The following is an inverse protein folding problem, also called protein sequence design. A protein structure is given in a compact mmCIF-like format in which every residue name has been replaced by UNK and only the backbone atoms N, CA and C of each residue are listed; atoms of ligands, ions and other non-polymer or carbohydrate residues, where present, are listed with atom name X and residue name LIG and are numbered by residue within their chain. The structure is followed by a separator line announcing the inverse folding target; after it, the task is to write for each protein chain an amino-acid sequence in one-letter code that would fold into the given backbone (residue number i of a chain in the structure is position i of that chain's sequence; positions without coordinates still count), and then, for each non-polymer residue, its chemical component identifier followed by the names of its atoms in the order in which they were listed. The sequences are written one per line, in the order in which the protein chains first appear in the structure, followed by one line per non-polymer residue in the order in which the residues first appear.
data_IF_827665042149
#
_entry.id   IF_827665042149
#
_cell.length_a   1.000
_cell.length_b   1.000
_cell.length_c   1.000
_cell.angle_alpha   90.00
_cell.angle_beta   90.00
_cell.angle_gamma   90.00
#
_symmetry.space_group_name_H-M   'P 1'
#
loop_
_entity.id
_entity.type
_entity.pdbx_description
1 polymer ?
#
# COMPACT_ATOMS: atom_id res chain seq x y z
N UNK A 1 32.70 4.78 -26.43
CA UNK A 1 31.53 4.68 -26.00
C UNK A 1 31.73 4.25 -24.25
N UNK A 2 30.84 5.11 -23.79
CA UNK A 2 30.55 4.30 -22.41
C UNK A 2 29.08 3.74 -22.42
N UNK A 3 29.69 2.52 -21.79
CA UNK A 3 28.76 1.65 -21.71
C UNK A 3 27.31 2.14 -21.00
N UNK A 4 26.36 2.23 -21.26
CA UNK A 4 24.68 2.60 -20.27
C UNK A 4 24.28 1.33 -19.75
N UNK A 5 24.45 1.75 -18.76
CA UNK A 5 23.95 0.84 -17.19
C UNK A 5 22.38 0.29 -17.51
N UNK A 6 22.44 -0.99 -18.28
CA UNK A 6 21.03 -0.56 -17.96
C UNK A 6 20.43 -2.07 -16.99
N UNK A 7 19.64 -1.69 -16.64
CA UNK A 7 18.88 -2.55 -15.84
C UNK A 7 17.68 -3.19 -16.00
N UNK A 8 17.10 -4.59 -15.96
CA UNK A 8 16.24 -5.04 -16.48
C UNK A 8 14.71 -4.93 -15.87
N UNK A 9 13.71 -4.75 -16.44
CA UNK A 9 12.52 -4.20 -15.87
C UNK A 9 12.11 -5.42 -14.77
N UNK A 10 12.63 -6.66 -15.00
CA UNK A 10 12.52 -7.97 -13.82
C UNK A 10 13.24 -7.48 -12.56
N UNK A 11 14.41 -7.09 -12.82
CA UNK A 11 15.74 -6.67 -11.75
C UNK A 11 14.66 -5.54 -10.76
N UNK A 12 14.52 -4.21 -11.78
CA UNK A 12 13.75 -3.32 -11.15
C UNK A 12 12.26 -4.03 -10.23
N UNK A 13 11.69 -4.84 -10.99
CA UNK A 13 10.40 -5.31 -10.59
C UNK A 13 10.84 -6.12 -8.93
N UNK A 14 11.30 -7.08 -8.68
CA UNK A 14 12.31 -7.83 -7.64
C UNK A 14 13.03 -7.21 -6.80
N UNK A 15 13.75 -5.90 -7.30
CA UNK A 15 14.44 -5.15 -5.96
C UNK A 15 13.04 -4.60 -5.43
N UNK A 16 12.18 -3.60 -6.10
CA UNK A 16 10.82 -2.95 -5.21
C UNK A 16 9.93 -3.97 -4.55
N UNK A 17 10.04 -5.47 -4.93
CA UNK A 17 9.53 -6.74 -4.19
C UNK A 17 10.17 -6.69 -3.17
N UNK A 18 11.45 -6.88 -2.89
CA UNK A 18 11.90 -7.11 -1.83
C UNK A 18 12.06 -6.22 -0.99
N UNK A 19 12.23 -5.06 -1.35
CA UNK A 19 12.07 -3.64 -0.80
C UNK A 19 10.92 -3.80 0.32
N UNK A 20 9.98 -3.93 -0.23
CA UNK A 20 8.27 -3.98 0.29
C UNK A 20 8.23 -5.14 1.69
N UNK A 21 8.74 -6.14 0.58
CA UNK A 21 8.73 -7.73 2.00
C UNK A 21 9.70 -7.62 3.20
N UNK A 22 10.30 -6.77 2.86
CA UNK A 22 11.83 -6.77 4.08
C UNK A 22 11.93 -5.52 4.95
N UNK A 23 11.36 -4.21 4.39
CA UNK A 23 11.37 -3.05 5.40
C UNK A 23 10.06 -2.36 5.50
N UNK A 24 8.98 -3.40 4.27
CA UNK A 24 7.88 -2.36 4.35
C UNK A 24 6.54 -3.30 5.36
N UNK A 25 6.68 -4.63 5.21
CA UNK A 25 5.70 -5.42 5.86
C UNK A 25 5.83 -5.86 7.15
N UNK A 26 7.26 -5.99 7.96
CA UNK A 26 7.31 -6.01 9.23
C UNK A 26 7.45 -4.37 9.86
N UNK A 27 7.68 -3.65 9.26
CA UNK A 27 6.90 -2.36 10.40
C UNK A 27 5.83 -1.88 10.46
N UNK A 28 4.42 -2.78 9.41
CA UNK A 28 3.26 -3.02 9.10
C UNK A 28 2.83 -3.55 10.26
N UNK A 29 3.80 -5.55 10.46
CA UNK A 29 3.48 -6.20 11.16
C UNK A 29 3.63 -5.35 12.70
N UNK A 30 4.59 -5.25 12.89
CA UNK A 30 4.72 -4.09 14.43
C UNK A 30 3.63 -3.29 14.58
N UNK A 31 2.87 -2.66 13.55
CA UNK A 31 1.91 -1.80 13.64
C UNK A 31 0.12 -2.32 13.99
N UNK A 32 0.70 -3.87 14.27
CA UNK A 32 -0.47 -4.41 14.22
C UNK A 32 -1.52 -4.85 13.18
N UNK A 33 -0.31 -4.31 11.80
CA UNK A 33 -1.22 -4.95 10.68
C UNK A 33 -1.07 -6.75 10.75
N UNK A 34 -1.86 -7.70 9.94
CA UNK A 34 -1.44 -8.98 9.93
C UNK A 34 -2.01 -8.84 8.21
N UNK A 35 -1.76 -10.10 7.77
CA UNK A 35 -2.23 -10.64 6.24
C UNK A 35 -3.44 -10.60 5.99
N UNK A 36 -3.93 -9.96 4.72
CA UNK A 36 -5.35 -10.16 4.73
C UNK A 36 -6.14 -11.31 4.93
N UNK A 37 -6.92 -11.89 5.65
CA UNK A 37 -7.47 -13.23 5.92
C UNK A 37 -8.30 -13.12 4.81
N UNK A 38 -8.86 -12.85 3.80
CA UNK A 38 -9.47 -12.94 2.62
C UNK A 38 -9.24 -14.28 1.77
N UNK A 39 -10.03 -14.64 1.47
CA UNK A 39 -9.22 -15.78 0.48
C UNK A 39 -9.47 -15.34 -1.08
N UNK A 40 -9.46 -14.10 -1.68
CA UNK A 40 -9.02 -13.24 -2.31
C UNK A 40 -7.68 -13.02 -2.81
N UNK A 41 -6.56 -12.71 -0.94
CA UNK A 41 -5.74 -12.72 -0.74
C UNK A 41 -4.71 -13.04 -1.71
N UNK A 42 -3.58 -12.32 -2.79
CA UNK A 42 -2.47 -13.41 -3.37
C UNK A 42 -1.41 -13.16 -2.34
N UNK A 43 -1.32 -11.76 -1.74
CA UNK A 43 -0.32 -11.88 -0.95
C UNK A 43 1.23 -12.05 -0.96
N UNK A 44 1.89 -11.47 -1.92
CA UNK A 44 2.97 -11.90 -3.06
C UNK A 44 3.51 -12.47 -4.22
N UNK A 45 2.57 -13.24 -4.46
CA UNK A 45 2.49 -14.10 -5.37
C UNK A 45 2.94 -13.25 -6.78
N UNK A 46 3.50 -13.85 -7.51
CA UNK A 46 3.37 -13.19 -8.99
C UNK A 46 2.14 -13.15 -9.37
N UNK A 47 1.50 -12.00 -9.93
CA UNK A 47 0.59 -12.18 -11.09
C UNK A 47 0.46 -11.90 -12.44
N UNK A 48 0.53 -12.73 -13.00
CA UNK A 48 0.28 -12.63 -14.22
C UNK A 48 -0.77 -11.67 -15.49
N UNK A 49 -1.56 -11.42 -14.56
CA UNK A 49 -2.22 -10.64 -15.13
C UNK A 49 -1.84 -9.16 -14.98
N UNK A 50 -1.83 -8.70 -13.96
CA UNK A 50 -1.36 -7.21 -13.81
C UNK A 50 0.57 -6.99 -13.99
N UNK A 51 0.94 -8.40 -13.79
CA UNK A 51 2.44 -8.44 -14.64
C UNK A 51 3.06 -7.81 -13.18
N UNK A 52 2.87 -8.37 -11.95
CA UNK A 52 3.80 -7.94 -10.88
C UNK A 52 3.22 -8.60 -9.45
N UNK A 53 3.27 -7.51 -8.61
CA UNK A 53 3.17 -8.13 -7.35
C UNK A 53 2.11 -7.39 -6.38
N UNK A 54 1.55 -7.76 -5.54
CA UNK A 54 0.82 -7.33 -4.80
C UNK A 54 0.53 -8.13 -3.40
N UNK A 55 0.32 -7.07 -2.16
CA UNK A 55 0.23 -7.29 -0.98
C UNK A 55 -0.95 -6.42 -0.03
N UNK A 56 -1.91 -7.08 0.59
CA UNK A 56 -2.64 -6.62 1.27
C UNK A 56 -2.56 -7.23 2.57
N UNK A 57 -2.64 -5.97 3.48
CA UNK A 57 -2.61 -6.44 4.86
C UNK A 57 -4.26 -5.26 5.63
N UNK A 58 -4.29 -6.05 6.66
CA UNK A 58 -5.30 -5.28 7.58
C UNK A 58 -5.19 -5.61 8.84
N UNK A 59 -5.59 -4.47 9.25
CA UNK A 59 -6.16 -4.31 10.72
C UNK A 59 -7.06 -3.66 11.29
N UNK A 60 -7.88 -4.35 12.82
CA UNK A 60 -8.92 -4.15 13.08
C UNK A 60 -8.53 -3.62 14.38
N UNK A 61 -9.21 -2.45 14.54
CA UNK A 61 -9.34 -1.41 15.92
C UNK A 61 -10.03 -1.53 16.59
N UNK A 62 -9.81 -1.26 18.10
CA UNK A 62 -10.76 -1.24 19.21
C UNK A 62 -11.76 -0.33 18.71
N UNK A 63 -11.73 0.71 18.09
CA UNK A 63 -12.98 1.20 17.42
C UNK A 63 -13.78 0.52 16.37
N UNK A 64 -13.56 -0.58 16.56
CA UNK A 64 -14.68 -1.32 14.90
C UNK A 64 -14.42 -1.10 13.74
N UNK A 65 -13.41 -0.47 13.39
CA UNK A 65 -12.05 0.27 12.04
C UNK A 65 -11.46 -1.03 11.56
N UNK A 66 -11.69 -1.37 10.50
CA UNK A 66 -10.89 -2.26 9.67
C UNK A 66 -10.03 -1.04 8.32
N UNK A 67 -8.73 -1.55 8.63
CA UNK A 67 -8.00 -0.72 8.10
C UNK A 67 -7.32 -1.87 6.87
N UNK A 68 -7.06 -1.00 5.23
CA UNK A 68 -6.84 -1.57 4.65
C UNK A 68 -5.47 -0.87 4.09
N UNK A 69 -4.24 -1.68 3.83
CA UNK A 69 -3.37 -1.12 3.51
C UNK A 69 -2.64 -1.98 2.21
N UNK A 70 -3.11 -1.89 0.84
CA UNK A 70 -2.63 -2.19 -0.66
C UNK A 70 -1.41 -1.67 -1.24
N UNK A 71 -0.62 -2.78 -1.53
CA UNK A 71 0.89 -2.11 -1.74
C UNK A 71 0.86 -3.18 -3.47
N UNK A 72 1.10 -2.55 -4.80
CA UNK A 72 1.08 -3.15 -5.82
C UNK A 72 2.01 -2.57 -6.45
N UNK A 73 2.81 -3.50 -7.30
CA UNK A 73 4.45 -3.33 -8.25
C UNK A 73 3.98 -3.83 -9.41
N UNK A 74 4.05 -3.14 -10.28
CA UNK A 74 4.13 -3.44 -11.75
C UNK A 74 5.11 -3.68 -12.18
N UNK A 75 5.51 -4.87 -13.48
CA UNK A 75 6.56 -4.66 -14.11
C UNK A 75 6.93 -4.00 -15.15
N UNK A 76 8.18 -2.83 -15.40
CA UNK A 76 8.00 -1.90 -16.26
C UNK A 76 8.17 -0.41 -15.45
N UNK A 77 7.61 -0.76 -14.22
CA UNK A 77 7.31 0.50 -13.70
C UNK A 77 8.32 0.74 -12.80
N UNK A 78 8.71 2.01 -12.09
CA UNK A 78 9.65 2.36 -11.15
C UNK A 78 9.13 2.07 -9.44
N UNK A 79 8.22 2.12 -9.67
CA UNK A 79 7.17 2.50 -8.50
C UNK A 79 6.89 1.34 -7.25
N UNK A 80 6.58 1.63 -6.27
CA UNK A 80 5.50 1.06 -5.25
C UNK A 80 4.53 2.09 -4.86
N UNK A 81 2.98 1.19 -5.32
CA UNK A 81 2.04 2.05 -5.28
C UNK A 81 1.42 1.61 -3.98
N UNK A 82 1.97 2.06 -2.66
CA UNK A 82 0.49 2.35 -1.29
C UNK A 82 -0.54 3.10 -1.34
N UNK A 83 -1.27 2.00 -0.98
CA UNK A 83 -2.89 2.78 -0.62
C UNK A 83 -3.25 2.38 0.99
N UNK A 84 -3.93 3.45 1.08
CA UNK A 84 -4.52 3.24 2.31
C UNK A 84 -6.41 3.46 2.48
N UNK A 85 -7.25 2.77 2.81
CA UNK A 85 -8.23 3.08 3.20
C UNK A 85 -8.80 2.11 4.28
N UNK A 86 -10.14 2.87 4.92
CA UNK A 86 -10.92 2.99 6.61
C UNK A 86 -12.29 2.50 6.02
N UNK A 87 -12.61 1.46 6.84
CA UNK A 87 -14.17 1.32 6.91
C UNK A 87 -14.54 0.87 8.27
N UNK A 88 -15.48 1.22 8.86
CA UNK A 88 -16.17 1.19 9.36
C UNK A 88 -16.77 -0.22 9.75
N UNK A 89 -16.70 -1.20 10.49
CA UNK A 89 -17.78 -2.61 10.64
C UNK A 89 -19.06 -2.20 11.38
N UNK A 90 -19.99 -2.67 10.71
CA UNK A 90 -21.78 -2.81 11.01
C UNK A 90 -22.13 -3.51 12.38
N UNK A 91 -21.08 -4.61 12.38
CA UNK A 91 -20.77 -5.51 13.10
C UNK A 91 -19.65 -5.69 14.14
N UNK A 92 -19.85 -5.95 15.37
CA UNK A 92 -18.18 -5.86 16.08
C UNK A 92 -17.71 -7.06 16.18
N UNK A 93 -16.19 -7.24 15.44
CA UNK A 93 -15.62 -8.63 15.08
C UNK A 93 -14.40 -8.16 16.64
N UNK A 94 -14.05 -9.82 16.86
CA UNK A 94 -13.33 -10.02 17.75
C UNK A 94 -11.95 -10.31 17.34
N UNK A 95 -11.67 -10.78 15.76
CA UNK A 95 -10.64 -10.62 15.62
C UNK A 95 -10.74 -10.45 13.82
N UNK A 96 -9.95 -10.01 13.27
CA UNK A 96 -9.63 -10.54 11.76
C UNK A 96 -9.67 -11.47 11.11
N UNK A 97 -9.34 -12.47 11.76
CA UNK A 97 -9.58 -14.07 11.40
C UNK A 97 -10.99 -14.62 10.97
N UNK A 98 -12.34 -13.80 11.54
CA UNK A 98 -13.68 -13.67 11.71
C UNK A 98 -14.01 -13.38 9.90
N UNK A 99 -12.74 -13.01 9.11
CA UNK A 99 -13.37 -12.03 7.96
C UNK A 99 -12.78 -13.42 6.75
N UNK A 100 -12.15 -14.88 7.25
CA UNK A 100 -11.30 -15.74 6.62
C UNK A 100 -12.36 -16.38 5.35
N UNK A 101 -13.36 -16.58 5.22
CA UNK A 101 -14.27 -16.91 4.59
C UNK A 101 -14.87 -16.44 3.89
N UNK A 102 -14.19 -15.02 3.70
CA UNK A 102 -15.23 -13.77 2.77
C UNK A 102 -14.26 -13.53 1.85
N UNK A 103 -14.77 -13.40 0.53
CA UNK A 103 -13.77 -12.78 -0.88
C UNK A 103 -13.29 -11.43 -0.90
N UNK A 104 -13.54 -10.72 0.27
CA UNK A 104 -12.78 -9.54 0.41
C UNK A 104 -13.00 -8.43 -0.82
N UNK A 105 -13.50 -8.84 -1.96
CA UNK A 105 -13.47 -7.81 -3.46
C UNK A 105 -14.22 -6.40 -3.52
N UNK A 106 -15.36 -6.71 -2.55
CA UNK A 106 -16.45 -5.48 -2.19
C UNK A 106 -15.47 -4.35 -1.87
N UNK A 107 -14.40 -4.71 -0.80
CA UNK A 107 -13.73 -2.98 -0.19
C UNK A 107 -12.89 -2.81 -1.26
N UNK A 108 -12.90 -3.32 -2.24
CA UNK A 108 -11.71 -2.53 -3.67
C UNK A 108 -12.74 -1.79 -4.63
N UNK A 109 -14.00 -2.18 -4.59
CA UNK A 109 -14.59 -1.93 -5.78
C UNK A 109 -15.34 -0.72 -4.97
N UNK A 110 -16.13 0.37 -6.71
CA UNK A 110 -17.18 1.26 -5.82
C UNK A 110 -18.38 0.86 -5.12
N UNK A 111 -18.96 1.38 -4.18
CA UNK A 111 -18.44 2.98 -4.21
C UNK A 111 -17.18 3.09 -3.20
N UNK A 112 -16.88 2.00 -2.38
CA UNK A 112 -15.71 1.61 -1.46
C UNK A 112 -14.20 2.12 -1.66
N UNK A 113 -13.52 2.04 -3.03
CA UNK A 113 -12.76 2.29 -3.28
C UNK A 113 -12.48 4.27 -3.52
N UNK A 114 -13.66 4.77 -3.16
CA UNK A 114 -13.69 6.64 -3.65
C UNK A 114 -13.20 7.17 -2.19
N UNK A 115 -12.46 6.45 -1.28
CA UNK A 115 -12.17 6.71 0.05
C UNK A 115 -10.52 6.09 0.19
N UNK A 116 -10.17 6.02 -1.01
CA UNK A 116 -9.11 4.83 -1.29
C UNK A 116 -7.98 6.38 -1.05
N UNK A 117 -6.90 6.68 -0.22
CA UNK A 117 -6.03 7.03 -0.26
C UNK A 117 -4.60 6.89 -0.38
N UNK A 118 -4.05 7.12 -1.79
CA UNK A 118 -2.83 6.86 -2.11
C UNK A 118 -1.64 7.10 -1.51
N UNK A 119 -0.67 6.95 -0.60
CA UNK A 119 0.53 7.46 0.09
C UNK A 119 1.68 8.22 -0.63
N UNK A 120 1.76 8.91 -0.08
CA UNK A 120 2.64 10.02 -0.80
C UNK A 120 2.57 10.55 -2.33
N UNK A 121 0.91 10.58 -2.21
CA UNK A 121 0.15 11.03 -3.83
C UNK A 121 -0.39 12.05 -3.05
N UNK A 122 -1.73 11.89 -2.63
CA UNK A 122 -3.09 12.04 -2.40
C UNK A 122 -3.11 12.97 -1.21
N UNK A 123 -2.42 12.54 -0.34
CA UNK A 123 -1.89 12.70 1.07
C UNK A 123 -1.41 14.09 1.32
N UNK A 124 -0.87 14.98 0.42
CA UNK A 124 0.14 15.85 0.29
C UNK A 124 -1.44 17.54 0.52
N UNK A 125 -1.10 18.23 1.05
CA UNK A 125 -1.76 19.59 1.11
C UNK A 125 -1.11 20.76 0.01
N UNK A 126 -1.63 21.25 -0.52
CA UNK A 126 -1.25 21.77 -1.35
C UNK A 126 -1.20 22.32 -3.13
N UNK A 127 -0.92 22.49 -3.92
CA UNK A 127 -0.96 22.65 -5.31
C UNK A 127 -0.47 21.67 -5.64
N UNK A 128 -1.18 20.35 -6.96
CA UNK A 128 -0.36 19.43 -7.46
C UNK A 128 1.01 19.52 -7.64
N UNK A 129 1.44 20.50 -8.53
CA UNK A 129 2.89 20.75 -8.68
C UNK A 129 3.82 20.66 -7.93
N UNK A 130 3.77 21.33 -6.26
CA UNK A 130 4.39 21.41 -5.48
C UNK A 130 5.18 19.73 -5.10
N UNK A 131 4.42 19.43 -4.36
CA UNK A 131 4.93 18.12 -4.50
C UNK A 131 5.31 17.10 -5.40
N UNK A 132 4.85 16.90 -6.56
CA UNK A 132 5.17 16.27 -7.43
C UNK A 132 7.04 16.48 -7.79
N UNK A 133 7.23 17.93 -7.54
CA UNK A 133 8.26 18.37 -8.21
C UNK A 133 9.34 18.30 -6.33
N UNK A 134 9.14 18.23 -5.44
CA UNK A 134 9.55 18.50 -4.07
C UNK A 134 9.31 17.30 -3.50
N UNK A 135 8.55 16.76 -2.99
CA UNK A 135 8.60 15.65 -2.22
C UNK A 135 8.98 14.59 -2.45
N UNK A 136 9.08 13.46 -1.58
CA UNK A 136 9.48 11.69 -1.60
C UNK A 136 8.20 10.80 -2.21
N UNK A 137 8.72 10.11 -3.22
CA UNK A 137 7.79 8.83 -3.91
C UNK A 137 8.10 8.04 -3.77
N UNK A 138 7.25 6.98 -3.14
CA UNK A 138 8.08 5.26 -3.40
C UNK A 138 8.27 4.62 -5.25
N UNK A 139 9.63 5.75 -5.36
CA UNK A 139 9.93 5.48 -6.50
C UNK A 139 11.72 4.90 -6.57
N UNK A 140 12.15 4.26 -7.55
CA UNK A 140 14.00 4.19 -7.92
C UNK A 140 13.82 5.45 -8.87
N UNK A 141 14.71 6.28 -8.80
CA UNK A 141 14.87 7.64 -9.57
C UNK A 141 16.02 7.31 -10.43
N UNK A 142 17.05 7.92 -11.07
CA UNK A 142 17.59 7.91 -12.11
C UNK A 142 18.73 7.22 -11.73
N UNK A 143 18.69 6.61 -12.76
CA UNK A 143 19.80 4.76 -12.55
C UNK A 143 20.76 5.18 -13.45
N UNK A 144 21.83 5.16 -13.73
CA UNK A 144 22.79 5.36 -14.38
C UNK A 144 24.35 4.68 -14.26
N UNK A 145 24.08 3.93 -13.31
CA UNK A 145 25.28 3.22 -12.50
C UNK A 145 24.71 2.28 -11.74
N UNK A 146 25.71 0.90 -11.08
CA UNK A 146 25.13 0.16 -10.43
C UNK A 146 25.37 0.88 -8.86
N UNK A 147 26.67 2.02 -8.53
CA UNK A 147 26.52 2.48 -7.53
C UNK A 147 25.30 3.33 -7.54
N UNK A 148 24.58 4.07 -8.34
CA UNK A 148 23.28 5.17 -8.22
C UNK A 148 22.24 4.46 -7.99
N UNK A 149 21.97 3.05 -8.85
CA UNK A 149 21.23 1.92 -8.63
C UNK A 149 21.13 1.84 -7.23
N UNK A 150 22.33 1.02 -6.21
CA UNK A 150 22.33 0.94 -4.83
C UNK A 150 21.65 1.91 -3.57
N UNK A 151 22.24 2.83 -4.18
CA UNK A 151 21.93 4.60 -3.67
C UNK A 151 20.26 4.85 -3.59
N UNK A 152 19.46 4.90 -4.85
CA UNK A 152 18.21 4.75 -4.61
C UNK A 152 17.27 3.70 -4.23
N UNK A 153 18.16 2.39 -3.96
CA UNK A 153 17.57 1.35 -3.41
C UNK A 153 17.11 1.64 -2.09
N UNK A 154 19.01 1.69 -1.38
CA UNK A 154 19.29 2.09 0.18
C UNK A 154 17.63 3.68 0.53
N UNK A 155 17.86 4.12 -0.49
CA UNK A 155 16.54 5.73 0.06
C UNK A 155 15.50 5.49 0.02
N UNK A 156 15.06 4.00 -1.04
CA UNK A 156 13.38 3.85 -1.18
C UNK A 156 13.87 3.17 0.18
N UNK A 157 14.25 1.96 0.65
CA UNK A 157 14.10 1.18 1.69
C UNK A 157 14.20 1.91 2.86
N UNK A 158 14.58 3.03 2.89
CA UNK A 158 14.67 3.91 4.26
C UNK A 158 13.33 4.55 4.30
N UNK A 159 12.87 5.09 3.35
CA UNK A 159 11.50 5.85 3.13
C UNK A 159 10.48 4.85 3.27
N UNK A 160 10.26 3.50 2.89
CA UNK A 160 9.26 2.62 2.95
C UNK A 160 9.26 1.79 4.31
N UNK A 161 10.51 2.00 5.15
CA UNK A 161 10.61 1.68 6.18
C UNK A 161 9.95 2.61 7.55
N UNK A 162 10.55 3.96 7.35
CA UNK A 162 10.17 5.26 7.74
C UNK A 162 8.85 4.97 8.01
N UNK A 163 8.18 5.29 6.74
CA UNK A 163 6.87 5.53 6.69
C UNK A 163 5.97 4.64 6.69
N UNK A 164 6.24 3.26 7.07
CA UNK A 164 5.18 1.99 7.05
C UNK A 164 5.54 2.14 9.15
N UNK A 165 6.51 2.41 9.77
CA UNK A 165 6.77 2.01 11.29
C UNK A 165 5.91 3.49 11.60
N UNK A 166 5.86 4.89 10.99
CA UNK A 166 4.85 5.79 11.03
C UNK A 166 3.20 5.83 10.47
N UNK A 167 2.72 4.59 10.39
CA UNK A 167 1.41 4.28 9.31
C UNK A 167 0.78 5.04 10.02
N UNK A 168 0.27 5.77 11.48
CA UNK A 168 -0.83 6.31 12.38
C UNK A 168 -0.69 8.01 11.80
N UNK A 169 0.00 8.40 11.04
CA UNK A 169 0.72 9.41 10.23
C UNK A 169 -0.40 9.78 10.04
N UNK A 170 -0.38 8.83 8.19
CA UNK A 170 -1.00 8.45 7.43
C UNK A 170 -2.60 7.78 7.76
N UNK A 171 -3.17 7.31 8.89
CA UNK A 171 -3.95 7.14 9.12
C UNK A 171 -5.14 8.77 9.78
N UNK A 172 -4.24 9.50 10.29
CA UNK A 172 -4.36 10.87 10.96
C UNK A 172 -5.05 11.46 9.89
N UNK A 173 -4.00 11.11 8.55
CA UNK A 173 -3.96 12.10 7.51
C UNK A 173 -5.60 11.61 6.44
N UNK A 174 -5.44 10.71 6.55
CA UNK A 174 -6.85 10.05 5.81
C UNK A 174 -8.29 10.53 6.38
N UNK A 175 -8.42 10.27 7.80
CA UNK A 175 -9.50 11.13 8.79
C UNK A 175 -9.58 12.58 7.95
N UNK A 176 -8.49 13.39 7.89
CA UNK A 176 -8.82 14.61 7.23
C UNK A 176 -9.12 14.81 5.94
N UNK A 177 -9.21 14.02 5.37
CA UNK A 177 -9.53 14.02 3.62
C UNK A 177 -11.06 13.15 3.82
N UNK A 178 -11.63 11.80 4.32
CA UNK A 178 -12.44 10.94 4.44
C UNK A 178 -12.87 10.40 5.64
N UNK A 179 -13.72 10.03 5.71
CA UNK A 179 -14.57 9.33 6.85
C UNK A 179 -15.30 8.68 6.29
N UNK A 180 -14.96 6.92 7.42
CA UNK A 180 -15.39 5.94 6.91
C UNK A 180 -16.63 4.91 6.38
N UNK A 181 -16.96 4.55 5.59
CA UNK A 181 -18.12 3.57 4.87
C UNK A 181 -18.40 2.61 6.18
N UNK A 182 -19.74 2.86 6.46
CA UNK A 182 -20.17 1.75 6.86
C UNK A 182 -20.33 0.50 6.09
N UNK A 183 -19.54 -0.59 6.70
CA UNK A 183 -20.03 -2.02 5.50
C UNK A 183 -19.84 -3.18 6.64
N UNK A 184 -20.69 -4.32 6.18
CA UNK A 184 -20.94 -5.39 6.79
C UNK A 184 -19.46 -6.38 6.49
N UNK A 185 -19.37 -7.36 6.78
CA UNK A 185 -18.34 -8.38 6.93
C UNK A 185 -17.85 -8.39 5.69
N UNK A 186 -18.36 -8.61 4.21
CA UNK A 186 -18.00 -8.89 3.16
C UNK A 186 -17.75 -7.79 2.43
N UNK A 187 -18.43 -6.63 3.00
CA UNK A 187 -17.85 -5.25 2.18
C UNK A 187 -18.93 -4.76 1.72
N UNK A 188 -20.23 -5.34 1.54
CA UNK A 188 -20.96 -4.22 1.75
C UNK A 188 -21.59 -3.11 1.94
N UNK A 189 -21.61 -1.94 1.21
CA UNK A 189 -22.28 -0.64 1.97
C UNK A 189 -23.39 -0.75 2.60
N UNK A 190 -23.44 -0.99 4.29
CA UNK A 190 -24.63 -0.17 4.73
C UNK A 190 -24.67 1.57 4.50
N UNK A 191 -24.32 2.35 4.98
CA UNK A 191 -24.00 3.64 4.84
C UNK A 191 -23.18 4.20 4.39
N UNK A 192 -23.18 5.13 4.05
CA UNK A 192 -22.02 5.98 3.30
C UNK A 192 -21.69 7.33 4.46
N UNK A 193 -19.90 7.17 4.95
CA UNK A 193 -19.87 8.26 5.67
C UNK A 193 -20.07 9.67 5.62
#
# INVERSE_FOLDING_TARGET
MKDNFIISDKNLLDTRNTIFKNYGIPELEDNGYVKSPFKTSWFGQYDSNIRGYSYELCKLTDQNQLHFINAIMFKGEKRIKITLNLFELSEKLNSVDELKDSEGINFHLPPNNSTTMRLRSDDYKGPPLFYMLFLPEYKLGKINSQSSFDKEVSKLSDLVKKDMANIDSFVKRWHELHKPYITDKVGNVVKKG
#
